data_IF_064861501431
#
_entry.id   IF_064861501431
#
_cell.length_a   1.000
_cell.length_b   1.000
_cell.length_c   1.000
_cell.angle_alpha   90.00
_cell.angle_beta   90.00
_cell.angle_gamma   90.00
#
_symmetry.space_group_name_H-M   'P 1'
#
loop_
_entity.id
_entity.type
_entity.pdbx_description
1 polymer ?
#
# COMPACT_ATOMS: atom_id res chain seq x y z
N UNK A 1 -4.99 -8.99 18.24
CA UNK A 1 -5.72 -8.53 16.65
C UNK A 1 -4.81 -7.79 16.29
N UNK A 2 -3.81 -6.94 16.76
CA UNK A 2 -2.52 -6.11 16.30
C UNK A 2 -1.61 -7.64 15.61
N UNK A 3 -1.33 -8.19 16.49
CA UNK A 3 -0.26 -9.80 15.67
C UNK A 3 -0.73 -10.57 14.38
N UNK A 4 -2.49 -10.58 14.40
CA UNK A 4 -2.67 -10.61 13.00
C UNK A 4 -2.76 -10.10 11.95
N UNK A 5 -2.89 -8.28 12.42
CA UNK A 5 -2.59 -7.37 11.17
C UNK A 5 -0.92 -7.48 10.72
N UNK A 6 0.14 -7.15 11.78
CA UNK A 6 1.19 -7.66 11.60
C UNK A 6 1.99 -8.59 10.99
N UNK A 7 1.05 -9.64 10.95
CA UNK A 7 1.33 -10.54 9.94
C UNK A 7 1.31 -10.79 8.40
N UNK A 8 0.13 -9.50 8.52
CA UNK A 8 -0.58 -9.75 7.00
C UNK A 8 0.24 -8.22 6.31
N UNK A 9 0.47 -7.38 7.27
CA UNK A 9 1.57 -6.31 6.65
C UNK A 9 2.91 -7.11 5.99
N UNK A 10 3.87 -7.91 7.12
CA UNK A 10 5.04 -8.69 6.78
C UNK A 10 4.48 -9.36 5.34
N UNK A 11 3.81 -10.18 5.18
CA UNK A 11 3.48 -10.47 4.08
C UNK A 11 3.76 -9.39 2.39
N UNK A 12 2.77 -8.38 2.94
CA UNK A 12 2.99 -7.65 2.17
C UNK A 12 4.43 -6.78 1.39
N UNK A 13 5.04 -6.46 2.56
CA UNK A 13 6.51 -5.97 2.53
C UNK A 13 7.72 -6.91 2.15
N UNK A 14 7.12 -8.19 1.90
CA UNK A 14 7.64 -9.54 1.55
C UNK A 14 7.75 -9.85 -0.22
N UNK A 15 7.05 -8.56 -0.70
CA UNK A 15 7.14 -8.81 -2.24
C UNK A 15 8.20 -8.02 -2.75
N UNK A 16 8.77 -8.80 -3.48
CA UNK A 16 9.83 -8.28 -4.02
C UNK A 16 10.14 -8.37 -5.93
N UNK A 17 10.06 -7.12 -6.41
CA UNK A 17 10.65 -7.31 -8.31
C UNK A 17 9.66 -6.39 -8.40
N UNK A 18 8.37 -5.72 -7.47
CA UNK A 18 7.80 -4.92 -8.24
C UNK A 18 8.09 -3.19 -7.78
N UNK A 19 9.41 -3.34 -7.45
CA UNK A 19 10.30 -1.49 -7.45
C UNK A 19 9.59 -0.57 -8.10
N UNK A 20 8.97 0.03 -8.28
CA UNK A 20 9.07 1.47 -8.95
C UNK A 20 9.58 2.28 -8.28
N UNK A 21 10.72 3.17 -9.26
CA UNK A 21 11.11 3.93 -9.13
C UNK A 21 10.87 5.33 -9.09
N UNK A 22 10.92 6.83 -8.40
CA UNK A 22 10.02 7.83 -8.11
C UNK A 22 10.41 8.18 -9.35
N UNK A 23 9.16 8.03 -10.18
CA UNK A 23 8.79 8.84 -11.46
C UNK A 23 9.04 10.37 -11.97
N UNK A 24 9.28 10.85 -13.02
CA UNK A 24 9.78 12.02 -13.55
C UNK A 24 8.62 13.04 -13.34
N UNK A 25 8.48 14.15 -12.82
CA UNK A 25 7.41 15.57 -13.10
C UNK A 25 7.00 15.13 -14.56
N UNK A 26 6.07 15.02 -15.01
CA UNK A 26 5.48 15.03 -16.52
C UNK A 26 5.77 15.97 -17.52
N UNK A 27 5.33 17.12 -16.82
CA UNK A 27 6.15 18.53 -17.89
C UNK A 27 7.09 19.04 -17.28
N UNK A 28 8.27 18.16 -16.89
CA UNK A 28 9.88 18.54 -16.77
C UNK A 28 10.17 19.64 -16.17
N UNK A 29 9.34 20.27 -15.22
CA UNK A 29 9.49 21.12 -14.35
C UNK A 29 11.02 20.65 -13.61
N UNK A 30 11.19 22.20 -13.39
CA UNK A 30 13.10 21.96 -12.90
C UNK A 30 12.62 21.94 -11.33
N UNK A 31 13.64 20.86 -11.06
CA UNK A 31 13.72 20.86 -9.18
C UNK A 31 13.81 21.85 -8.39
N UNK A 32 12.57 21.80 -7.71
CA UNK A 32 13.05 23.23 -6.64
C UNK A 32 11.87 24.21 -6.46
N UNK A 33 11.27 24.17 -7.62
CA UNK A 33 9.79 24.63 -8.45
C UNK A 33 7.86 24.22 -7.08
N UNK A 34 7.87 24.94 -6.88
CA UNK A 34 6.86 24.59 -5.33
C UNK A 34 6.13 23.44 -6.58
N UNK A 35 5.30 22.30 -5.62
CA UNK A 35 4.93 21.28 -6.01
C UNK A 35 5.43 20.49 -7.06
N UNK A 36 6.74 20.52 -7.22
CA UNK A 36 7.46 19.20 -8.15
C UNK A 36 7.35 17.98 -7.30
N UNK A 37 7.41 17.78 -5.80
CA UNK A 37 7.69 16.37 -5.27
C UNK A 37 5.72 15.96 -5.66
N UNK A 38 4.89 17.07 -5.67
CA UNK A 38 3.20 16.21 -5.76
C UNK A 38 3.39 15.96 -7.08
N UNK A 39 3.64 16.79 -8.17
CA UNK A 39 3.83 15.94 -9.13
C UNK A 39 4.68 14.89 -9.81
N UNK A 40 5.69 14.61 -8.82
CA UNK A 40 6.57 13.41 -9.15
C UNK A 40 5.78 12.14 -7.99
N UNK A 41 5.06 12.66 -7.33
CA UNK A 41 4.12 11.30 -6.42
C UNK A 41 2.85 10.79 -7.10
N UNK A 42 2.17 12.06 -7.79
CA UNK A 42 1.31 11.71 -8.78
C UNK A 42 1.47 10.91 -9.80
N UNK A 43 2.75 11.24 -10.90
CA UNK A 43 3.16 10.56 -11.36
C UNK A 43 3.48 9.28 -10.90
N UNK A 44 4.22 9.02 -10.26
CA UNK A 44 4.56 7.53 -9.70
C UNK A 44 3.30 6.88 -9.33
N UNK A 45 2.61 7.58 -8.52
CA UNK A 45 1.24 6.64 -7.93
C UNK A 45 0.48 6.30 -9.71
N UNK A 46 0.42 6.70 -10.14
CA UNK A 46 -0.64 6.82 -11.57
C UNK A 46 0.26 5.66 -13.01
N UNK A 47 1.38 5.41 -12.31
CA UNK A 47 2.45 4.62 -13.19
C UNK A 47 2.13 3.19 -13.05
N UNK A 48 2.45 3.32 -11.04
CA UNK A 48 2.10 1.55 -10.38
C UNK A 48 0.98 1.46 -10.84
N UNK A 49 -0.04 2.13 -10.73
CA UNK A 49 -1.39 1.68 -11.00
C UNK A 49 -1.79 0.76 -12.64
N UNK A 50 -0.54 1.95 -13.60
CA UNK A 50 -0.85 0.91 -15.07
C UNK A 50 -0.14 -0.05 -15.04
N UNK A 51 0.92 -0.05 -14.50
CA UNK A 51 1.63 -1.37 -14.33
C UNK A 51 0.85 -2.58 -14.31
N UNK A 52 0.27 -2.41 -12.73
CA UNK A 52 -0.10 -3.17 -12.37
C UNK A 52 -1.71 -3.52 -13.07
N UNK A 53 -2.21 -3.04 -13.76
CA UNK A 53 -3.37 -3.42 -14.71
C UNK A 53 -2.68 -3.53 -16.48
N UNK A 54 -1.59 -3.96 -16.64
CA UNK A 54 -0.61 -3.84 -18.08
C UNK A 54 -0.01 -5.33 -17.47
N UNK A 55 0.39 -5.70 -16.60
CA UNK A 55 0.50 -7.48 -15.74
C UNK A 55 -0.36 -8.26 -15.76
N UNK A 56 -1.44 -7.48 -14.71
CA UNK A 56 -2.53 -8.03 -14.85
C UNK A 56 -3.18 -8.42 -15.77
N UNK A 57 -3.64 -7.56 -17.03
CA UNK A 57 -4.03 -7.85 -18.03
C UNK A 57 -3.17 -9.25 -19.10
N UNK A 58 -2.14 -9.04 -18.69
CA UNK A 58 -1.01 -10.16 -19.35
C UNK A 58 -1.22 -11.52 -18.54
N UNK A 59 -1.60 -11.13 -17.71
CA UNK A 59 -1.95 -12.47 -16.97
C UNK A 59 -3.72 -13.56 -16.66
N UNK A 60 -4.10 -12.32 -18.10
CA UNK A 60 -5.53 -13.07 -18.17
C UNK A 60 -6.66 -12.29 -17.67
N UNK A 61 -6.52 -11.49 -15.98
CA UNK A 61 -7.23 -10.89 -16.10
C UNK A 61 -8.06 -9.74 -16.32
N UNK A 62 -9.55 -10.01 -16.24
CA UNK A 62 -10.42 -8.96 -16.72
C UNK A 62 -10.15 -7.81 -15.65
N UNK A 63 -9.79 -6.84 -15.91
CA UNK A 63 -9.84 -5.56 -15.23
C UNK A 63 -10.66 -4.54 -15.56
N UNK A 64 -11.03 -3.66 -14.71
CA UNK A 64 -11.62 -1.99 -15.51
C UNK A 64 -10.76 -0.83 -15.01
N UNK A 65 -10.81 0.05 -16.37
CA UNK A 65 -9.98 0.86 -15.53
C UNK A 65 -10.41 1.48 -14.71
N UNK A 66 -11.67 1.33 -14.04
CA UNK A 66 -12.40 1.90 -12.78
C UNK A 66 -12.08 1.21 -11.81
N UNK A 67 -11.46 0.14 -11.45
CA UNK A 67 -11.05 -0.49 -10.57
C UNK A 67 -10.75 0.38 -9.04
N UNK A 68 -10.89 0.16 -7.96
CA UNK A 68 -10.48 0.82 -6.80
C UNK A 68 -9.14 0.84 -6.58
N UNK A 69 -8.31 0.84 -6.45
CA UNK A 69 -6.72 0.94 -5.96
C UNK A 69 -6.74 0.96 -4.62
N UNK A 70 -6.02 0.27 -3.84
CA UNK A 70 -5.80 1.14 -2.08
C UNK A 70 -4.21 1.58 -2.14
N UNK A 71 -3.60 2.44 -1.72
CA UNK A 71 -2.60 2.80 -1.62
C UNK A 71 -2.44 2.50 0.17
N UNK A 72 -1.42 1.71 0.30
CA UNK A 72 -1.11 1.50 1.85
C UNK A 72 0.38 2.62 1.76
N UNK A 73 0.38 2.67 2.55
CA UNK A 73 1.52 4.02 3.50
C UNK A 73 1.61 4.39 5.09
N UNK A 74 3.03 4.30 5.18
CA UNK A 74 3.82 4.53 6.53
C UNK A 74 2.82 6.23 6.79
N UNK A 75 2.27 6.15 8.00
CA UNK A 75 1.79 7.67 8.38
C UNK A 75 2.74 9.06 8.35
N UNK A 76 3.95 8.55 7.80
CA UNK A 76 5.50 9.47 8.15
C UNK A 76 5.03 10.24 6.12
N UNK A 77 4.33 9.39 5.63
CA UNK A 77 4.27 9.58 4.36
C UNK A 77 2.47 10.42 4.10
N UNK A 78 1.48 10.31 5.06
CA UNK A 78 0.38 10.93 4.53
C UNK A 78 0.18 12.46 4.62
N UNK A 79 0.95 13.45 4.85
CA UNK A 79 1.05 14.71 4.13
C UNK A 79 1.52 14.35 2.96
N UNK A 80 2.43 13.56 2.43
CA UNK A 80 2.54 14.00 0.79
C UNK A 80 1.70 13.19 -0.10
N UNK A 81 0.88 12.31 0.49
CA UNK A 81 0.12 11.45 -0.40
C UNK A 81 -1.42 11.77 0.11
N UNK A 82 -1.66 12.56 0.60
CA UNK A 82 -3.03 13.46 0.68
C UNK A 82 -3.22 14.76 -0.23
N UNK A 83 -1.84 15.20 -0.52
CA UNK A 83 -1.80 16.49 -0.82
C UNK A 83 -1.54 15.82 -2.67
N UNK A 84 -0.95 14.64 -2.70
CA UNK A 84 -1.22 14.11 -3.99
C UNK A 84 -2.32 13.87 -4.50
N UNK A 85 -2.92 13.04 -3.34
CA UNK A 85 -4.81 12.72 -3.86
C UNK A 85 -5.50 13.86 -3.81
N UNK A 86 -5.20 14.98 -3.39
CA UNK A 86 -6.24 16.58 -3.30
C UNK A 86 -5.83 17.45 -3.91
N UNK A 87 -4.81 17.17 -5.11
CA UNK A 87 -4.42 18.21 -6.11
C UNK A 87 -5.41 17.59 -7.25
N UNK A 88 -6.39 18.18 -7.66
CA UNK A 88 -7.01 18.81 -8.91
C UNK A 88 -6.60 19.03 -9.77
N UNK A 89 -6.69 18.48 -11.29
CA UNK A 89 -6.29 19.75 -12.25
C UNK A 89 -7.01 21.25 -12.51
N UNK A 90 -6.13 21.94 -11.89
CA UNK A 90 -5.97 23.56 -11.76
C UNK A 90 -5.96 24.09 -13.03
N UNK A 91 -7.18 24.35 -13.64
CA UNK A 91 -7.10 24.72 -15.20
C UNK A 91 -6.01 26.28 -15.03
N UNK A 92 -5.17 26.31 -15.26
CA UNK A 92 -4.51 27.71 -16.12
C UNK A 92 -4.87 29.13 -15.87
N UNK A 93 -4.03 29.62 -14.55
CA UNK A 93 -3.78 30.54 -14.46
C UNK A 93 -2.49 31.35 -13.97
N UNK A 94 -1.48 29.98 -13.67
CA UNK A 94 -0.21 30.30 -12.57
C UNK A 94 0.54 29.49 -13.51
N UNK A 95 0.64 28.87 -14.89
CA UNK A 95 1.74 28.19 -15.59
C UNK A 95 1.94 27.28 -15.03
N UNK A 96 1.48 26.67 -13.46
CA UNK A 96 1.74 25.39 -13.33
C UNK A 96 0.50 24.17 -13.62
N UNK A 97 0.83 23.41 -14.53
CA UNK A 97 -0.46 22.34 -14.35
C UNK A 97 0.29 21.30 -13.59
N UNK A 98 -0.42 21.17 -12.38
CA UNK A 98 -0.44 19.95 -11.59
C UNK A 98 -1.23 18.73 -12.23
N UNK A 99 -0.79 17.71 -12.70
CA UNK A 99 -1.35 16.34 -13.14
C UNK A 99 -2.56 15.75 -11.75
N UNK A 100 -3.77 15.64 -12.29
CA UNK A 100 -4.44 14.67 -11.00
C UNK A 100 -3.78 13.49 -11.50
N UNK A 101 -4.28 12.78 -10.23
CA UNK A 101 -4.35 11.37 -10.00
C UNK A 101 -5.34 10.75 -10.61
N UNK A 102 -5.07 9.84 -12.04
CA UNK A 102 -6.36 9.33 -12.63
C UNK A 102 -7.01 8.32 -12.28
N UNK A 103 -6.54 7.36 -11.82
CA UNK A 103 -7.16 6.37 -11.07
C UNK A 103 -7.88 6.05 -9.80
N UNK A 104 -9.20 5.50 -9.61
CA UNK A 104 -9.83 5.82 -7.98
C UNK A 104 -8.66 5.14 -6.79
N UNK A 105 -7.91 5.96 -6.15
CA UNK A 105 -7.21 5.47 -5.10
C UNK A 105 -7.50 5.85 -3.49
N UNK A 106 -7.49 4.91 -3.11
CA UNK A 106 -8.35 5.03 -1.68
C UNK A 106 -6.81 4.61 -0.64
N UNK A 107 -6.43 5.91 0.45
CA UNK A 107 -4.95 6.01 1.10
C UNK A 107 -5.90 5.22 2.13
N UNK A 108 -4.43 4.46 2.90
CA UNK A 108 -4.69 3.22 3.95
C UNK A 108 -3.40 3.20 4.76
N UNK A 109 -3.04 4.61 5.63
CA UNK A 109 -2.40 4.75 6.82
C UNK A 109 -2.11 3.80 7.60
N UNK A 110 -0.82 3.35 7.96
CA UNK A 110 -0.32 1.84 9.09
C UNK A 110 0.50 2.52 9.90
N UNK A 111 1.04 2.12 10.73
CA UNK A 111 2.02 1.99 11.86
C UNK A 111 2.69 0.50 11.70
N UNK A 112 2.24 0.00 10.99
CA UNK A 112 3.28 -1.35 11.40
C UNK A 112 4.15 -1.71 10.26
N UNK A 113 4.19 -1.00 8.95
CA UNK A 113 4.89 -0.82 8.21
C UNK A 113 5.93 -1.16 8.36
N UNK A 114 7.42 -1.19 7.99
CA UNK A 114 8.25 -1.54 8.56
C UNK A 114 9.34 -0.10 7.82
N UNK A 115 9.22 -0.05 6.69
CA UNK A 115 9.51 0.54 5.76
C UNK A 115 8.91 2.58 6.00
N UNK A 116 9.71 3.16 5.87
CA UNK A 116 9.38 4.63 6.40
C UNK A 116 9.35 5.34 4.99
N UNK A 117 10.16 4.79 3.41
CA UNK A 117 10.13 6.04 2.41
C UNK A 117 9.65 5.35 1.23
N UNK A 118 8.98 4.37 1.17
CA UNK A 118 8.29 3.53 0.01
C UNK A 118 6.58 3.60 0.78
N UNK A 119 5.76 3.82 -0.27
CA UNK A 119 4.05 3.42 -0.27
C UNK A 119 4.07 2.04 -1.13
N UNK A 120 2.83 1.67 -0.93
CA UNK A 120 2.36 0.22 -1.78
C UNK A 120 1.30 0.73 -2.26
N UNK A 121 0.97 0.40 -3.66
CA UNK A 121 -0.24 0.54 -4.49
C UNK A 121 -0.64 -0.77 -5.00
N UNK A 122 -2.27 -1.02 -4.36
CA UNK A 122 -2.76 -2.65 -4.14
C UNK A 122 -3.72 -2.51 -5.10
N UNK A 123 -3.93 -3.39 -5.99
CA UNK A 123 -5.48 -3.89 -6.13
C UNK A 123 -6.33 -4.88 -5.31
N UNK A 124 -6.85 -5.17 -4.37
CA UNK A 124 -7.71 -5.64 -3.39
C UNK A 124 -8.72 -6.74 -3.96
N UNK A 125 -8.51 -7.93 -2.91
CA UNK A 125 -10.14 -8.80 -3.40
C UNK A 125 -9.91 -9.81 -3.99
N UNK A 126 -8.61 -9.68 -4.91
CA UNK A 126 -8.47 -10.88 -5.72
C UNK A 126 -8.10 -12.11 -5.55
N UNK A 127 -6.51 -12.44 -6.00
CA UNK A 127 -5.29 -13.25 -5.87
C UNK A 127 -5.19 -12.75 -4.06
N UNK A 128 -5.23 -11.67 -3.56
CA UNK A 128 -5.17 -11.63 -2.33
C UNK A 128 -5.98 -12.38 -1.56
N UNK A 129 -5.61 -13.45 -0.81
CA UNK A 129 -6.24 -14.06 0.41
C UNK A 129 -5.69 -13.89 2.21
N UNK A 130 -6.47 -13.76 2.86
CA UNK A 130 -6.24 -13.68 4.05
C UNK A 130 -7.35 -15.00 4.52
N UNK A 131 -6.27 -15.54 5.73
CA UNK A 131 -7.26 -16.58 6.38
C UNK A 131 -6.85 -16.72 8.06
N UNK A 132 -7.62 -17.12 8.49
CA UNK A 132 -7.43 -17.44 9.38
C UNK A 132 -7.78 -19.01 10.28
N UNK A 133 -6.73 -19.76 10.67
CA UNK A 133 -6.53 -21.26 10.59
C UNK A 133 -6.99 -21.43 12.05
N UNK A 134 -6.78 -20.71 13.21
CA UNK A 134 -6.80 -20.90 14.75
C UNK A 134 -7.96 -19.46 14.91
N UNK A 135 -8.48 -19.32 15.68
CA UNK A 135 -8.58 -17.64 16.44
C UNK A 135 -7.76 -17.98 17.85
N UNK A 136 -7.69 -16.84 17.95
CA UNK A 136 -6.68 -17.05 19.43
C UNK A 136 -8.01 -17.46 20.29
N UNK A 137 -7.43 -18.65 20.95
CA UNK A 137 -8.08 -19.45 22.09
C UNK A 137 -7.17 -19.27 23.50
N UNK A 138 -7.42 -18.73 24.48
CA UNK A 138 -6.71 -18.94 25.89
C UNK A 138 -7.20 -20.06 26.73
N UNK A 139 -5.89 -20.25 27.05
CA UNK A 139 -5.85 -21.73 27.90
C UNK A 139 -5.61 -21.57 29.25
N UNK A 140 -6.12 -22.04 30.60
CA UNK A 140 -6.13 -21.20 31.73
C UNK A 140 -6.03 -22.65 32.06
N UNK A 141 -4.71 -22.82 32.87
CA UNK A 141 -4.78 -24.31 33.62
C UNK A 141 -4.34 -23.64 35.40
N UNK A 142 -5.06 -23.45 36.17
CA UNK A 142 -4.75 -23.48 37.74
C UNK A 142 -4.91 -24.67 38.23
N UNK A 143 -3.03 -24.50 38.51
CA UNK A 143 -2.45 -25.36 39.27
C UNK A 143 -2.95 -24.79 41.12
N UNK A 144 -3.76 -25.86 41.89
CA UNK A 144 -3.46 -25.62 42.84
C UNK A 144 -2.62 -25.58 44.06
N UNK A 145 -1.88 -26.67 43.97
CA UNK A 145 -0.44 -26.86 44.59
C UNK A 145 0.33 -25.76 44.05
N UNK A 146 0.27 -25.07 43.05
CA UNK A 146 1.71 -23.55 43.19
C UNK A 146 0.87 -22.40 43.41
N UNK A 147 -0.60 -22.11 43.63
CA UNK A 147 -1.09 -21.07 43.61
C UNK A 147 -0.34 -19.79 42.20
N UNK A 148 -0.45 -20.10 41.20
CA UNK A 148 0.08 -20.09 40.02
C UNK A 148 -0.67 -19.95 38.89
N UNK A 149 -1.31 -19.04 38.48
CA UNK A 149 -2.57 -18.94 37.38
C UNK A 149 -1.39 -19.14 35.90
N UNK A 150 -0.89 -19.59 35.13
CA UNK A 150 -0.49 -20.02 33.77
C UNK A 150 -1.57 -19.31 33.04
N UNK A 151 -1.61 -18.55 32.05
CA UNK A 151 -2.64 -18.31 31.19
C UNK A 151 -1.74 -18.29 29.57
N UNK A 152 -2.10 -18.98 28.60
CA UNK A 152 -1.31 -19.25 27.72
C UNK A 152 -2.28 -19.02 26.04
N UNK A 153 -2.10 -18.37 25.44
CA UNK A 153 -2.68 -17.93 24.38
C UNK A 153 -1.93 -18.31 23.01
N UNK A 154 -3.06 -18.97 22.03
CA UNK A 154 -2.40 -18.93 20.96
C UNK A 154 -2.98 -18.87 19.46
N UNK A 155 -3.22 -18.78 18.63
CA UNK A 155 -3.45 -18.43 17.28
C UNK A 155 -2.65 -18.96 16.43
N UNK A 156 -3.12 -19.03 15.14
CA UNK A 156 -2.62 -19.47 13.32
C UNK A 156 -2.95 -18.34 12.83
N UNK A 157 -2.16 -17.46 12.06
CA UNK A 157 -2.92 -16.35 11.39
C UNK A 157 -1.82 -16.98 9.64
N UNK A 158 -2.47 -16.61 8.61
CA UNK A 158 -1.83 -16.47 7.24
C UNK A 158 -2.84 -16.03 6.35
N UNK A 159 -1.53 -15.72 5.31
CA UNK A 159 -2.47 -14.89 4.01
C UNK A 159 -1.55 -15.54 2.67
N UNK A 160 -1.95 -15.69 2.04
CA UNK A 160 -1.39 -15.78 0.40
C UNK A 160 -1.75 -14.63 -0.86
N UNK A 161 -0.50 -14.42 -1.27
CA UNK A 161 -0.52 -13.54 -2.30
C UNK A 161 -0.55 -14.63 -3.62
N UNK A 162 -1.38 -14.86 -4.65
CA UNK A 162 -1.29 -15.66 -5.43
C UNK A 162 -0.73 -15.05 -6.95
N UNK A 163 -0.97 -13.96 -6.63
CA UNK A 163 -0.58 -13.11 -7.62
C UNK A 163 0.40 -11.87 -7.07
N UNK A 164 1.71 -11.64 -7.51
CA UNK A 164 2.37 -10.39 -6.28
C UNK A 164 2.54 -9.23 -7.59
N UNK A 165 1.97 -9.37 -8.73
CA UNK A 165 1.93 -8.23 -9.68
C UNK A 165 0.70 -7.37 -9.31
N UNK A 166 -0.48 -7.91 -8.60
CA UNK A 166 -1.49 -6.98 -7.67
C UNK A 166 -0.64 -5.80 -7.36
N UNK A 167 0.33 -5.66 -6.69
CA UNK A 167 0.96 -4.71 -5.54
C UNK A 167 2.59 -4.42 -6.42
N UNK A 168 2.09 -3.01 -6.79
CA UNK A 168 3.67 -1.82 -6.74
C UNK A 168 3.79 -1.56 -5.09
N UNK A 169 5.78 -1.29 -5.82
CA UNK A 169 6.20 -0.97 -4.62
C UNK A 169 6.80 0.19 -5.50
N UNK A 170 6.16 1.74 -4.52
CA UNK A 170 6.38 2.76 -5.28
C UNK A 170 7.78 3.79 -3.99
N UNK A 171 8.43 3.87 -4.45
CA UNK A 171 9.92 4.76 -3.90
C UNK A 171 9.21 6.47 -4.03
N UNK A 172 9.56 7.17 -2.79
CA UNK A 172 8.93 8.61 -2.70
C UNK A 172 10.75 9.65 -3.13
N UNK A 173 11.82 8.85 -3.17
CA UNK A 173 12.78 9.10 -3.24
C UNK A 173 13.83 8.30 -4.68
N UNK A 174 14.62 9.29 -5.02
CA UNK A 174 15.54 9.03 -6.05
C UNK A 174 16.96 7.55 -4.97
#
# INVERSE_FOLDING_TARGET
EFALAETYYALIEAVTGQDLTWQAHPDGVASGTPGYQVGRDIATMNQGAFNILDDLKTAGMNLSPNETFLVLAPTALKRRIERALSSKYTLQNTGMGLTEVSYNMKPVYSQLLSATDTYYVILPKRKLKGGTRMNLTVLTDMDILAYTDVTAAWGRYGGGIAEDDQIQVCATTD
#
